data_IF_699213202723
#
_entry.id   IF_699213202723
#
_cell.length_a   1.000
_cell.length_b   1.000
_cell.length_c   1.000
_cell.angle_alpha   90.00
_cell.angle_beta   90.00
_cell.angle_gamma   90.00
#
_symmetry.space_group_name_H-M   'P 1'
#
loop_
_entity.id
_entity.type
_entity.pdbx_description
1 polymer ?
#
# COMPACT_ATOMS: atom_id res chain seq x y z
N UNK A 1 7.63 4.25 -16.02
CA UNK A 1 8.40 3.83 -16.71
C UNK A 1 8.86 2.63 -16.87
N UNK A 2 8.15 2.24 -18.12
CA UNK A 2 7.86 0.54 -19.01
C UNK A 2 9.67 0.17 -18.59
N UNK A 3 9.95 -1.03 -17.88
CA UNK A 3 10.92 -1.55 -17.70
C UNK A 3 10.37 -2.86 -18.41
N UNK A 4 10.45 -3.03 -19.18
CA UNK A 4 10.69 -5.09 -20.47
C UNK A 4 11.67 -5.79 -19.33
N UNK A 5 11.42 -6.36 -18.70
CA UNK A 5 11.76 -7.11 -18.41
C UNK A 5 12.28 -8.58 -18.98
N UNK A 6 13.36 -9.35 -19.62
CA UNK A 6 13.55 -10.40 -20.21
C UNK A 6 13.23 -11.86 -19.01
N UNK A 7 12.89 -12.30 -18.78
CA UNK A 7 12.94 -13.70 -18.46
C UNK A 7 14.20 -14.67 -18.67
N UNK A 8 15.25 -14.62 -17.76
CA UNK A 8 16.40 -15.08 -17.80
C UNK A 8 15.87 -16.45 -16.99
N UNK A 9 16.50 -18.02 -17.68
CA UNK A 9 16.37 -19.16 -17.09
C UNK A 9 17.10 -19.52 -15.77
N UNK A 10 17.80 -18.45 -15.39
CA UNK A 10 18.36 -18.21 -14.04
C UNK A 10 19.69 -19.61 -13.66
N UNK A 11 20.46 -19.43 -15.22
CA UNK A 11 21.20 -20.57 -15.61
C UNK A 11 22.42 -19.35 -15.53
N UNK A 12 23.60 -19.90 -14.29
CA UNK A 12 24.68 -19.19 -14.31
C UNK A 12 25.20 -18.92 -15.27
N UNK A 13 25.92 -17.61 -16.11
CA UNK A 13 26.96 -17.50 -17.18
C UNK A 13 27.83 -18.12 -17.18
N UNK A 14 28.35 -18.83 -18.12
CA UNK A 14 29.44 -20.23 -18.24
C UNK A 14 30.96 -19.21 -17.96
N UNK A 15 31.31 -19.44 -16.72
CA UNK A 15 32.37 -18.84 -16.19
C UNK A 15 33.15 -18.04 -14.99
N UNK A 16 31.75 -18.06 -14.73
CA UNK A 16 31.28 -17.32 -13.49
C UNK A 16 30.80 -18.05 -12.59
N UNK A 17 31.89 -19.06 -11.93
CA UNK A 17 30.91 -20.01 -10.62
C UNK A 17 30.57 -19.28 -9.54
N UNK A 18 30.29 -18.06 -8.80
CA UNK A 18 29.92 -17.63 -8.25
C UNK A 18 28.92 -16.71 -8.03
N UNK A 19 28.17 -16.32 -9.29
CA UNK A 19 27.32 -15.53 -9.46
C UNK A 19 25.98 -16.25 -9.81
N UNK A 20 25.07 -16.09 -9.12
CA UNK A 20 23.75 -16.96 -9.72
C UNK A 20 23.08 -15.14 -10.13
N UNK A 21 22.42 -15.57 -11.38
CA UNK A 21 21.90 -14.72 -12.06
C UNK A 21 20.09 -14.54 -11.40
N UNK A 22 20.00 -14.00 -10.31
CA UNK A 22 18.85 -13.39 -10.51
C UNK A 22 18.02 -13.05 -11.01
N UNK A 23 16.97 -14.05 -11.18
CA UNK A 23 15.73 -13.94 -12.33
C UNK A 23 14.09 -13.92 -11.46
N UNK A 24 14.63 -12.39 -10.78
CA UNK A 24 13.57 -11.48 -10.07
C UNK A 24 13.51 -10.13 -10.40
N UNK A 25 12.65 -9.53 -10.15
CA UNK A 25 11.86 -8.25 -10.54
C UNK A 25 11.57 -7.71 -9.19
N UNK A 26 11.97 -6.22 -8.72
CA UNK A 26 11.23 -5.50 -7.99
C UNK A 26 12.22 -4.86 -7.31
N UNK A 27 11.87 -4.59 -5.47
CA UNK A 27 13.08 -3.64 -4.73
C UNK A 27 13.15 -2.66 -5.26
N UNK A 28 14.24 -2.20 -5.16
CA UNK A 28 13.97 -0.33 -5.69
C UNK A 28 13.64 0.69 -7.06
N UNK A 29 13.31 -0.61 -7.52
CA UNK A 29 13.03 -0.67 -9.35
C UNK A 29 11.49 -0.79 -9.33
N UNK A 30 10.86 -1.02 -8.39
CA UNK A 30 8.96 -1.49 -8.11
C UNK A 30 8.33 -1.04 -6.75
N UNK A 31 8.08 0.09 -6.55
CA UNK A 31 8.28 0.48 -5.14
C UNK A 31 6.80 1.69 -5.32
N UNK A 32 6.84 2.33 -6.14
CA UNK A 32 6.11 3.62 -6.24
C UNK A 32 4.90 2.78 -6.99
N UNK A 33 3.51 3.81 -6.50
CA UNK A 33 1.84 3.13 -6.70
C UNK A 33 1.59 3.46 -8.16
N UNK A 34 1.24 2.75 -8.84
CA UNK A 34 1.16 2.57 -10.09
C UNK A 34 2.00 2.64 -11.26
N UNK A 35 3.33 2.23 -10.41
CA UNK A 35 4.37 0.80 -11.41
C UNK A 35 3.59 -0.09 -11.16
N UNK A 36 4.35 -0.70 -12.53
CA UNK A 36 3.73 -1.84 -13.06
C UNK A 36 5.01 -2.77 -13.90
N UNK A 37 4.66 -3.92 -14.10
CA UNK A 37 5.78 -4.82 -14.40
C UNK A 37 4.53 -5.89 -15.28
N UNK A 38 4.85 -6.10 -16.51
CA UNK A 38 4.16 -7.40 -17.77
C UNK A 38 4.69 -8.04 -18.26
N UNK A 39 4.28 -9.39 -18.20
CA UNK A 39 4.66 -10.27 -18.86
C UNK A 39 4.17 -11.08 -20.03
N UNK A 40 4.24 -11.06 -20.88
CA UNK A 40 3.98 -11.73 -22.24
C UNK A 40 3.83 -13.37 -22.09
N UNK A 41 3.14 -13.80 -22.06
CA UNK A 41 2.92 -15.59 -22.42
C UNK A 41 2.26 -16.10 -23.27
N UNK A 42 2.42 -17.05 -23.84
CA UNK A 42 1.60 -18.45 -24.71
C UNK A 42 0.73 -18.97 -23.75
N UNK A 43 -0.33 -19.27 -24.03
CA UNK A 43 -1.31 -20.07 -23.84
C UNK A 43 -1.21 -21.07 -24.64
N UNK A 44 -1.14 -22.55 -24.76
CA UNK A 44 -0.58 -23.31 -25.26
C UNK A 44 -2.51 -24.36 -25.94
N UNK A 45 -3.48 -23.90 -24.81
CA UNK A 45 -4.91 -24.59 -25.31
C UNK A 45 -5.55 -23.58 -24.45
N UNK A 46 -7.05 -23.45 -25.13
CA UNK A 46 -7.85 -22.27 -24.36
C UNK A 46 -8.40 -23.17 -22.91
N UNK A 47 -8.67 -22.90 -22.07
CA UNK A 47 -9.41 -23.61 -20.66
C UNK A 47 -8.85 -22.61 -19.27
N UNK A 48 -9.07 -23.06 -18.35
CA UNK A 48 -9.23 -22.49 -17.40
C UNK A 48 -7.71 -22.80 -16.45
N UNK A 49 -7.38 -21.82 -16.24
CA UNK A 49 -5.88 -21.71 -15.40
C UNK A 49 -5.91 -21.44 -13.87
N UNK A 50 -5.03 -21.31 -13.58
CA UNK A 50 -4.97 -21.32 -11.85
C UNK A 50 -3.43 -20.20 -11.56
N UNK A 51 -3.29 -19.05 -11.21
CA UNK A 51 -2.38 -18.10 -11.57
C UNK A 51 -1.56 -17.99 -10.01
N UNK A 52 -0.69 -18.26 -10.10
CA UNK A 52 0.68 -18.51 -8.80
C UNK A 52 1.37 -17.49 -8.88
N UNK A 53 1.82 -16.45 -7.97
CA UNK A 53 2.59 -15.58 -7.67
C UNK A 53 3.86 -15.81 -6.91
N UNK A 54 5.19 -15.81 -6.93
CA UNK A 54 6.35 -16.28 -6.20
C UNK A 54 6.65 -14.88 -5.88
N UNK A 55 6.25 -14.64 -4.39
CA UNK A 55 6.79 -12.88 -4.08
C UNK A 55 7.43 -12.81 -2.82
N UNK A 56 7.72 -11.56 -2.31
CA UNK A 56 8.46 -12.05 -1.23
C UNK A 56 8.57 -10.24 -0.88
N UNK A 57 7.59 -9.85 0.38
CA UNK A 57 7.71 -8.41 0.94
C UNK A 57 8.64 -8.73 2.34
N UNK A 58 9.95 -8.65 1.86
CA UNK A 58 11.03 -8.67 3.40
C UNK A 58 11.32 -6.92 3.71
N UNK A 59 11.22 -5.91 3.37
CA UNK A 59 11.56 -4.48 3.53
C UNK A 59 11.36 -3.92 4.77
N UNK A 60 9.51 -4.00 4.77
CA UNK A 60 9.19 -3.30 6.27
C UNK A 60 8.12 -3.93 6.88
N UNK A 61 8.72 -4.21 7.91
CA UNK A 61 7.60 -5.30 8.76
C UNK A 61 6.54 -4.43 9.26
N UNK A 62 5.25 -4.91 9.21
CA UNK A 62 4.12 -4.45 9.23
C UNK A 62 3.26 -3.80 8.28
N UNK A 63 3.99 -3.56 7.41
CA UNK A 63 3.48 -3.26 5.92
C UNK A 63 2.64 -4.57 4.72
N UNK A 64 1.70 -4.38 4.49
CA UNK A 64 1.06 -4.83 3.05
C UNK A 64 1.73 -4.70 2.52
N UNK A 65 2.22 -5.22 1.01
CA UNK A 65 2.33 -4.60 -0.49
C UNK A 65 1.06 -5.09 -1.75
N UNK A 66 0.87 -4.19 -1.72
CA UNK A 66 -0.98 -4.42 -2.60
C UNK A 66 -0.46 -4.21 -3.87
N UNK A 67 -1.13 -5.42 -5.04
CA UNK A 67 -1.13 -5.29 -6.58
C UNK A 67 -2.63 -5.47 -6.87
N UNK A 68 -2.24 -4.94 -7.96
CA UNK A 68 -3.66 -5.42 -8.84
C UNK A 68 -3.23 -6.27 -10.34
N UNK A 69 -3.87 -7.24 -10.13
CA UNK A 69 -3.83 -7.84 -11.55
C UNK A 69 -4.56 -7.95 -13.10
N UNK A 70 -3.92 -7.34 -13.84
CA UNK A 70 -4.89 -7.53 -14.90
C UNK A 70 -4.36 -8.61 -16.13
N UNK A 71 -5.32 -8.83 -16.71
CA UNK A 71 -5.20 -9.89 -18.34
C UNK A 71 -5.24 -8.96 -19.22
N UNK A 72 -4.71 -9.45 -20.30
CA UNK A 72 -4.59 -8.35 -21.39
C UNK A 72 -5.44 -6.97 -21.57
N UNK A 73 -4.73 -6.45 -20.37
CA UNK A 73 -5.13 -4.76 -19.83
C UNK A 73 -6.10 -4.35 -19.06
N UNK A 74 -7.26 -5.72 -18.80
CA UNK A 74 -8.28 -5.71 -18.08
C UNK A 74 -8.32 -6.45 -16.54
N UNK A 75 -8.76 -5.94 -15.66
CA UNK A 75 -8.80 -6.87 -14.23
C UNK A 75 -10.00 -7.63 -14.35
N UNK A 76 -9.83 -8.92 -14.49
CA UNK A 76 -10.83 -9.78 -14.54
C UNK A 76 -11.58 -10.01 -13.61
N UNK A 77 -11.82 -9.87 -12.23
CA UNK A 77 -12.64 -9.35 -11.76
C UNK A 77 -12.39 -8.74 -9.83
N UNK A 78 -13.37 -8.38 -9.65
CA UNK A 78 -13.84 -7.82 -8.15
C UNK A 78 -11.66 -8.03 -7.58
N UNK A 79 -11.62 -9.44 -6.90
CA UNK A 79 -11.17 -10.07 -5.61
C UNK A 79 -9.25 -10.29 -6.20
N UNK A 80 -9.11 -9.90 -7.44
CA UNK A 80 -7.78 -9.50 -7.86
C UNK A 80 -7.51 -8.20 -8.28
N UNK A 81 -8.15 -7.15 -8.24
CA UNK A 81 -7.75 -5.85 -7.83
C UNK A 81 -6.88 -5.19 -6.34
N UNK A 82 -7.00 -6.02 -5.54
CA UNK A 82 -6.03 -6.01 -4.63
C UNK A 82 -5.43 -7.72 -4.18
N UNK A 83 -4.18 -8.20 -4.29
CA UNK A 83 -3.49 -8.89 -3.91
C UNK A 83 -2.61 -8.82 -3.11
N UNK A 84 -2.62 -9.03 -1.45
CA UNK A 84 -1.80 -8.91 -0.61
C UNK A 84 -0.18 -9.55 -0.35
N UNK A 85 0.38 -9.12 -0.61
CA UNK A 85 2.11 -9.54 -0.46
C UNK A 85 1.86 -9.08 1.94
N UNK A 86 1.89 -10.06 2.29
CA UNK A 86 2.24 -10.10 3.83
C UNK A 86 4.00 -9.96 3.98
N UNK A 87 4.60 -9.41 4.95
CA UNK A 87 5.82 -9.37 5.11
C UNK A 87 6.22 -10.90 5.49
N UNK A 88 7.42 -10.91 4.75
CA UNK A 88 7.73 -12.19 4.93
C UNK A 88 9.37 -11.78 4.62
N UNK A 89 10.41 -12.66 5.25
CA UNK A 89 12.00 -12.74 4.61
C UNK A 89 12.11 -13.75 3.69
N UNK A 90 11.33 -14.94 3.71
CA UNK A 90 11.38 -16.03 2.69
C UNK A 90 10.50 -15.75 1.56
N UNK A 91 10.47 -16.18 0.24
CA UNK A 91 9.59 -16.56 -0.54
C UNK A 91 8.62 -17.20 -0.60
N UNK A 92 7.61 -16.46 -1.11
CA UNK A 92 6.27 -17.25 -0.73
C UNK A 92 5.28 -17.65 -1.88
N UNK A 93 5.11 -18.77 -2.27
CA UNK A 93 4.19 -18.82 -3.27
C UNK A 93 2.35 -18.23 -3.03
N UNK A 94 2.54 -17.48 -3.97
CA UNK A 94 0.92 -16.40 -3.29
C UNK A 94 -0.31 -17.35 -4.52
N UNK A 95 -0.87 -18.25 -4.22
CA UNK A 95 -1.73 -18.31 -5.06
C UNK A 95 -3.45 -17.54 -4.99
N UNK A 96 -3.87 -17.36 -5.97
CA UNK A 96 -4.88 -16.48 -5.85
C UNK A 96 -5.99 -17.49 -6.21
N UNK A 97 -6.99 -17.29 -4.63
CA UNK A 97 -7.83 -18.04 -3.97
C UNK A 97 -8.77 -17.04 -3.14
N UNK A 98 -9.82 -17.99 -3.28
CA UNK A 98 -10.69 -17.39 -2.50
C UNK A 98 -10.50 -17.54 -0.62
N UNK A 99 -11.95 -17.18 -0.03
CA UNK A 99 -11.52 -17.08 1.54
C UNK A 99 -11.95 -18.63 1.71
N UNK A 100 -12.26 -19.58 1.11
CA UNK A 100 -12.43 -20.87 1.65
C UNK A 100 -11.60 -21.82 0.96
N UNK A 101 -9.98 -21.11 0.50
CA UNK A 101 -9.11 -21.60 -0.23
C UNK A 101 -9.16 -22.18 -1.36
N UNK A 102 -9.97 -21.92 -2.33
CA UNK A 102 -10.44 -22.18 -3.67
C UNK A 102 -9.92 -21.66 -4.94
N UNK A 103 -8.74 -22.28 -5.90
CA UNK A 103 -8.31 -21.19 -6.41
C UNK A 103 -9.37 -20.56 -7.08
N UNK A 104 -8.82 -19.20 -7.81
CA UNK A 104 -9.35 -18.36 -9.16
C UNK A 104 -9.04 -18.94 -10.19
N UNK A 105 -10.14 -19.42 -11.09
CA UNK A 105 -9.79 -19.77 -12.35
C UNK A 105 -10.28 -18.56 -13.18
N UNK A 106 -8.96 -18.39 -14.23
CA UNK A 106 -8.75 -17.55 -15.13
C UNK A 106 -9.24 -18.50 -16.71
N UNK A 107 -10.16 -17.88 -17.35
CA UNK A 107 -10.55 -18.26 -18.41
C UNK A 107 -9.52 -17.74 -19.34
N UNK A 108 -8.70 -18.33 -20.32
CA UNK A 108 -7.53 -18.29 -21.48
C UNK A 108 -8.13 -19.23 -22.59
N UNK A 109 -7.75 -18.12 -23.74
CA UNK A 109 -8.00 -18.67 -25.18
C UNK A 109 -6.40 -18.90 -25.81
N UNK A 110 -6.53 -19.71 -26.63
CA UNK A 110 -5.44 -20.37 -27.08
C UNK A 110 -4.37 -19.02 -27.71
N UNK A 111 -3.43 -18.83 -27.44
CA UNK A 111 -2.86 -17.84 -28.22
C UNK A 111 -1.62 -17.29 -26.54
N UNK A 112 -1.22 -15.77 -27.76
CA UNK A 112 -0.92 -14.81 -26.68
C UNK A 112 -1.75 -14.01 -25.42
N UNK A 113 -1.13 -13.97 -24.88
CA UNK A 113 -2.12 -12.88 -23.48
C UNK A 113 -0.65 -12.26 -22.93
N UNK A 114 -1.33 -11.17 -22.09
CA UNK A 114 -0.44 -9.93 -21.13
C UNK A 114 -0.84 -10.47 -19.68
N UNK A 115 0.03 -10.65 -18.65
CA UNK A 115 -0.31 -10.93 -17.41
C UNK A 115 0.33 -9.60 -16.51
N UNK A 116 -0.50 -8.50 -15.72
CA UNK A 116 0.36 -7.21 -15.64
C UNK A 116 0.03 -7.43 -14.10
N UNK A 117 0.80 -7.03 -13.61
CA UNK A 117 0.79 -6.59 -11.92
C UNK A 117 0.94 -5.04 -11.38
N UNK A 118 0.11 -4.62 -11.54
CA UNK A 118 0.47 -2.74 -10.85
C UNK A 118 0.46 -2.46 -9.22
N UNK A 119 1.41 -1.95 -8.97
CA UNK A 119 1.18 -1.43 -7.72
C UNK A 119 0.35 -0.80 -7.32
N UNK A 120 -0.38 -0.77 -6.27
CA UNK A 120 -1.37 -0.03 -5.51
C UNK A 120 -1.39 0.00 -3.91
N UNK A 121 -1.95 0.91 -3.60
CA UNK A 121 -2.16 1.18 -1.63
C UNK A 121 -3.43 0.47 -1.05
N UNK A 122 -3.99 -0.56 -2.13
CA UNK A 122 -5.33 -0.94 -1.64
C UNK A 122 -5.86 0.18 -0.75
N UNK A 123 -6.56 -0.44 0.60
CA UNK A 123 -6.77 0.10 1.70
C UNK A 123 -6.46 1.49 2.55
N UNK A 124 -4.98 1.16 2.42
CA UNK A 124 -3.72 2.00 2.85
C UNK A 124 -3.90 3.20 2.04
N UNK A 125 -4.49 3.90 0.78
CA UNK A 125 -4.90 4.79 -0.06
C UNK A 125 -5.94 6.09 0.47
N UNK A 126 -6.61 5.14 1.46
CA UNK A 126 -7.97 5.64 2.15
C UNK A 126 -7.61 6.25 3.38
N UNK A 127 -7.15 5.73 4.03
CA UNK A 127 -5.87 5.58 5.34
C UNK A 127 -5.00 6.79 5.27
N UNK A 128 -4.65 7.15 4.65
CA UNK A 128 -3.30 8.08 4.11
C UNK A 128 -4.55 9.70 3.54
N UNK A 129 -5.28 9.30 2.78
CA UNK A 129 -6.27 10.23 2.34
C UNK A 129 -7.01 10.84 3.49
N UNK A 130 -7.21 10.16 4.74
CA UNK A 130 -8.05 10.65 5.88
C UNK A 130 -7.06 11.22 6.78
N UNK A 131 -6.23 10.97 6.86
CA UNK A 131 -4.56 11.29 7.36
C UNK A 131 -4.44 12.79 6.79
N UNK A 132 -4.28 12.86 6.01
CA UNK A 132 -3.80 13.51 4.92
C UNK A 132 -5.11 15.20 5.17
N UNK A 133 -6.34 14.66 5.27
CA UNK A 133 -7.63 15.79 5.41
C UNK A 133 -7.51 16.36 7.02
N UNK A 134 -6.72 15.18 8.12
CA UNK A 134 -6.85 15.69 9.65
C UNK A 134 -5.68 16.98 9.42
N UNK A 135 -4.46 16.34 8.79
CA UNK A 135 -3.52 17.34 8.88
C UNK A 135 -4.10 18.90 8.57
N UNK A 136 -4.70 18.78 7.33
CA UNK A 136 -5.11 19.80 6.90
C UNK A 136 -6.30 20.55 7.98
N UNK A 137 -7.06 20.12 8.04
CA UNK A 137 -8.09 20.65 9.41
C UNK A 137 -7.33 20.84 10.58
N UNK A 138 -6.28 20.44 10.99
CA UNK A 138 -5.49 20.50 12.11
C UNK A 138 -4.72 22.17 11.67
N UNK A 139 -4.33 22.46 10.47
CA UNK A 139 -3.42 23.75 10.43
C UNK A 139 -4.18 24.78 10.24
N UNK A 140 -5.74 24.49 10.08
CA UNK A 140 -6.36 25.54 10.05
C UNK A 140 -7.09 25.75 11.27
N UNK A 141 -7.34 24.72 11.96
CA UNK A 141 -7.46 25.46 13.52
C UNK A 141 -6.49 26.21 14.15
N UNK A 142 -4.62 25.87 13.72
CA UNK A 142 -3.90 26.17 14.31
C UNK A 142 -3.56 27.38 13.42
N UNK A 143 -3.91 28.35 12.65
CA UNK A 143 -4.16 29.53 11.78
C UNK A 143 -4.89 30.45 12.56
N UNK A 144 -6.17 29.71 13.27
CA UNK A 144 -6.85 30.72 13.78
C UNK A 144 -6.55 31.00 14.99
N UNK A 145 -6.16 29.68 15.73
CA UNK A 145 -5.21 29.95 16.98
C UNK A 145 -4.56 31.19 16.72
N UNK A 146 -3.28 30.99 15.67
CA UNK A 146 -2.15 31.85 15.88
C UNK A 146 -2.66 33.76 15.53
N UNK A 147 -4.16 33.33 14.99
CA UNK A 147 -4.77 34.81 14.67
C UNK A 147 -5.18 35.58 15.99
N UNK A 148 -5.44 34.98 17.15
CA UNK A 148 -5.49 35.06 18.12
C UNK A 148 -4.14 35.80 19.15
N UNK A 149 -2.92 35.14 19.30
CA UNK A 149 -2.16 34.81 19.81
C UNK A 149 -1.06 35.41 19.33
N UNK A 150 -0.99 35.50 18.48
CA UNK A 150 0.29 35.69 17.88
C UNK A 150 1.52 34.66 17.29
N UNK A 151 2.59 34.82 16.83
CA UNK A 151 3.58 33.84 16.50
C UNK A 151 4.42 33.47 18.05
N UNK A 152 4.06 34.38 18.87
CA UNK A 152 4.97 34.67 19.80
C UNK A 152 4.03 34.60 20.94
N UNK A 153 3.18 33.33 21.71
CA UNK A 153 1.94 33.60 22.73
C UNK A 153 3.12 33.87 23.77
N UNK A 154 2.08 34.66 24.66
CA UNK A 154 2.67 35.12 26.16
C UNK A 154 2.11 33.83 26.96
N UNK A 155 2.96 33.41 27.91
CA UNK A 155 2.64 32.25 28.30
C UNK A 155 1.91 32.91 29.45
N UNK A 156 1.82 33.80 30.24
CA UNK A 156 0.98 34.44 31.16
C UNK A 156 -0.15 35.13 31.24
N UNK A 157 -0.58 34.95 29.26
CA UNK A 157 -1.74 35.74 29.21
C UNK A 157 -3.08 33.96 28.74
N UNK A 158 -4.39 34.32 29.55
CA UNK A 158 -4.77 33.64 28.98
C UNK A 158 -5.70 34.81 28.27
N UNK A 159 -5.82 33.59 26.71
CA UNK A 159 -6.56 34.48 25.58
C UNK A 159 -7.58 33.88 25.73
N UNK A 160 -8.35 33.11 26.54
CA UNK A 160 -9.75 32.55 26.41
C UNK A 160 -10.05 31.94 24.85
N UNK A 161 -9.23 30.85 24.56
CA UNK A 161 -9.91 30.14 23.50
C UNK A 161 -10.82 29.58 22.99
N UNK A 162 -11.27 28.98 24.37
CA UNK A 162 -12.59 28.01 24.46
C UNK A 162 -13.49 29.20 24.28
N UNK A 163 -13.19 30.38 24.11
CA UNK A 163 -14.55 31.54 24.41
C UNK A 163 -14.37 32.10 23.21
N UNK A 164 -13.94 32.63 22.53
CA UNK A 164 -13.45 33.20 21.35
C UNK A 164 -13.83 32.37 20.02
N UNK A 165 -13.33 31.12 20.04
CA UNK A 165 -13.13 30.02 18.67
C UNK A 165 -13.91 28.73 19.60
N UNK A 166 -14.65 28.59 20.35
CA UNK A 166 -15.49 27.12 20.76
C UNK A 166 -15.60 26.45 19.69
N UNK A 167 -15.52 26.59 19.10
CA UNK A 167 -15.53 25.48 17.75
C UNK A 167 -14.45 24.97 17.04
N UNK A 168 -13.25 25.85 17.53
CA UNK A 168 -11.84 25.27 17.55
C UNK A 168 -11.89 24.03 18.46
N UNK A 169 -12.00 23.93 19.88
CA UNK A 169 -12.01 23.36 20.68
C UNK A 169 -12.74 21.94 20.41
N UNK A 170 -14.31 22.25 19.99
CA UNK A 170 -14.87 20.99 19.65
C UNK A 170 -13.86 20.45 18.32
N UNK A 171 -13.62 21.22 16.97
CA UNK A 171 -12.88 20.48 16.01
C UNK A 171 -11.78 19.57 16.59
N UNK A 172 -11.13 20.01 17.43
CA UNK A 172 -9.30 19.72 17.14
C UNK A 172 -10.35 18.00 18.04
N UNK A 173 -11.25 18.09 19.41
CA UNK A 173 -11.50 16.89 20.30
C UNK A 173 -11.93 16.07 19.21
N UNK A 174 -12.64 16.57 18.09
CA UNK A 174 -13.35 15.67 17.20
C UNK A 174 -11.78 15.19 16.04
N UNK A 175 -11.08 15.80 15.35
CA UNK A 175 -10.26 15.34 15.35
C UNK A 175 -9.24 14.46 15.80
N UNK A 176 -9.05 14.27 16.85
CA UNK A 176 -8.11 13.62 18.10
C UNK A 176 -8.83 12.44 17.89
N UNK A 177 -10.19 12.24 18.70
CA UNK A 177 -10.69 11.00 17.91
C UNK A 177 -10.78 10.27 16.42
N UNK A 178 -10.76 11.10 15.91
CA UNK A 178 -10.80 10.51 14.46
C UNK A 178 -9.45 9.76 14.34
N UNK A 179 -8.57 10.30 14.61
CA UNK A 179 -7.48 9.96 14.25
C UNK A 179 -6.87 8.53 15.18
N UNK A 180 -7.44 8.80 16.59
CA UNK A 180 -7.26 7.41 17.24
C UNK A 180 -8.20 6.50 16.56
N UNK A 181 -9.39 6.59 16.08
CA UNK A 181 -10.45 5.47 15.78
C UNK A 181 -9.28 5.10 14.21
N UNK A 182 -8.64 6.00 13.25
CA UNK A 182 -7.86 5.47 12.00
C UNK A 182 -6.42 4.81 12.45
N UNK A 183 -5.82 5.19 13.56
CA UNK A 183 -4.91 4.67 14.11
C UNK A 183 -5.61 2.98 14.46
N UNK A 184 -6.42 2.83 14.95
CA UNK A 184 -7.40 1.48 15.54
C UNK A 184 -7.29 0.41 14.27
N UNK A 185 -7.98 1.18 13.10
CA UNK A 185 -8.12 0.57 11.87
C UNK A 185 -6.84 0.27 11.10
N UNK A 186 -5.96 1.34 10.78
CA UNK A 186 -4.62 0.81 10.37
C UNK A 186 -4.02 -0.40 10.82
N UNK A 187 -3.84 -0.59 12.67
CA UNK A 187 -3.16 -1.19 13.21
C UNK A 187 -4.03 -2.96 12.83
N UNK A 188 -5.15 -2.74 13.05
CA UNK A 188 -6.09 -3.76 12.22
C UNK A 188 -5.92 -4.60 10.79
N UNK A 189 -5.76 -3.70 9.93
CA UNK A 189 -5.29 -3.72 8.21
C UNK A 189 -3.64 -4.25 8.77
N UNK A 190 -2.81 -3.79 9.36
CA UNK A 190 -2.05 -4.12 9.42
C UNK A 190 -0.89 -5.91 9.89
N UNK A 191 -1.97 -5.40 10.90
CA UNK A 191 -1.92 -6.57 12.48
C UNK A 191 -0.60 -6.19 12.78
N UNK A 192 0.13 -4.99 12.72
CA UNK A 192 1.87 -4.39 13.87
C UNK A 192 1.03 -3.18 14.00
N UNK A 193 1.82 -2.54 15.23
CA UNK A 193 1.84 -1.03 15.09
C UNK A 193 3.65 -1.03 14.88
N UNK A 194 3.32 -0.39 13.25
CA UNK A 194 4.75 -0.06 12.99
C UNK A 194 4.77 1.74 13.16
N UNK A 195 6.33 2.43 12.71
CA UNK A 195 6.94 3.90 13.15
C UNK A 195 5.92 4.51 12.72
N UNK A 196 5.26 4.94 11.45
CA UNK A 196 4.36 5.64 11.44
C UNK A 196 3.04 5.65 11.94
N UNK A 197 2.38 4.91 12.79
CA UNK A 197 1.22 4.31 13.64
C UNK A 197 1.77 5.27 14.78
N UNK A 198 3.08 5.31 15.07
CA UNK A 198 3.48 6.17 16.07
C UNK A 198 3.65 7.60 16.15
N UNK A 199 3.88 7.90 14.84
CA UNK A 199 3.05 9.54 14.39
C UNK A 199 1.89 9.66 14.72
N UNK A 200 1.22 9.06 13.80
CA UNK A 200 -0.12 9.53 14.03
C UNK A 200 -0.91 9.44 15.23
N UNK A 201 -0.43 8.62 16.04
CA UNK A 201 -1.00 8.93 17.72
C UNK A 201 -0.32 9.65 18.22
N UNK A 202 0.86 10.35 18.23
CA UNK A 202 1.19 11.18 18.33
C UNK A 202 0.61 12.74 17.98
N UNK A 203 -0.15 12.56 16.85
CA UNK A 203 -0.87 13.46 16.29
C UNK A 203 -1.61 13.84 16.98
N UNK A 204 -2.52 12.40 17.46
CA UNK A 204 -4.04 12.97 17.95
C UNK A 204 -3.52 13.22 19.74
N UNK A 205 -2.83 12.91 19.80
CA UNK A 205 -2.47 13.25 21.28
C UNK A 205 -2.12 14.92 21.79
#
# INVERSE_FOLDING_TARGET
>A
SDTEYEDKDGKTEQGITDHQVLDMTGGTQWKVPNDWIEWNMEVPEEGDYVIGIKGRQGYTRGYIANRSLYIDGEVPFEEVKEIQFTYSNVWQMVCLQDANGNAYKFHLTKGKHTIRLKNTLGDLGEYLSELSNSVFNMNQMYRQILVLTGTEPDEYRDYQIEKVYPEVIEAMDFESKRLYKLVDEVVAYTGEKGGEISVAQSLAA
#
